data_IF_332154148365
#
_entry.id   IF_332154148365
#
_cell.length_a   1.000
_cell.length_b   1.000
_cell.length_c   1.000
_cell.angle_alpha   90.00
_cell.angle_beta   90.00
_cell.angle_gamma   90.00
#
_symmetry.space_group_name_H-M   'P 1'
#
loop_
_entity.id
_entity.type
_entity.pdbx_description
1 polymer ?
#
# COMPACT_ATOMS: atom_id res chain seq x y z
N UNK A 1 -1.49 5.50 5.74
CA UNK A 1 -3.13 4.92 4.91
C UNK A 1 -4.27 6.24 5.61
N UNK A 2 -5.15 6.39 5.18
CA UNK A 2 -6.18 7.42 5.30
C UNK A 2 -7.11 6.57 6.89
N UNK A 3 -7.06 6.60 7.87
CA UNK A 3 -7.23 6.53 8.86
C UNK A 3 -8.93 6.83 8.99
N UNK A 4 -9.16 7.80 8.56
CA UNK A 4 -10.61 8.54 9.17
C UNK A 4 -11.44 7.23 7.64
N UNK A 5 -11.07 7.32 6.53
CA UNK A 5 -11.77 6.72 5.82
C UNK A 5 -12.30 4.72 6.46
N UNK A 6 -11.36 4.30 7.23
CA UNK A 6 -11.83 2.80 7.77
C UNK A 6 -12.23 3.22 8.69
N UNK A 7 -12.00 4.45 9.48
CA UNK A 7 -13.11 4.86 10.66
C UNK A 7 -14.88 4.80 10.53
N UNK A 8 -15.08 5.19 9.35
CA UNK A 8 -16.39 5.01 8.90
C UNK A 8 -16.97 4.00 8.25
N UNK A 9 -16.36 3.44 7.57
CA UNK A 9 -16.27 2.33 6.19
C UNK A 9 -15.32 0.88 6.78
N UNK A 10 -16.18 -0.20 6.72
CA UNK A 10 -15.86 -1.00 7.18
C UNK A 10 -15.23 -1.97 6.03
N UNK A 11 -14.34 -1.23 5.49
CA UNK A 11 -12.96 -2.35 4.79
C UNK A 11 -12.10 -2.69 5.60
N UNK A 12 -11.38 -4.00 5.15
CA UNK A 12 -10.59 -4.28 5.77
C UNK A 12 -9.48 -3.92 5.41
N UNK A 13 -7.96 -3.21 6.32
CA UNK A 13 -6.99 -3.04 5.74
C UNK A 13 -5.99 -3.40 5.00
N UNK A 14 -4.98 -3.74 3.63
CA UNK A 14 -4.53 -4.40 3.40
C UNK A 14 -3.35 -4.12 4.06
N UNK A 15 -2.56 -2.98 4.32
CA UNK A 15 -1.68 -2.57 5.46
C UNK A 15 -1.80 -1.27 6.53
N UNK A 16 -1.41 -1.74 7.62
CA UNK A 16 -1.37 -1.27 9.05
C UNK A 16 -0.84 0.25 8.86
N UNK A 17 -0.65 0.66 9.68
CA UNK A 17 -0.15 2.54 10.01
C UNK A 17 1.23 2.51 10.72
N UNK A 18 0.94 1.20 11.32
CA UNK A 18 2.74 1.72 12.48
C UNK A 18 2.98 0.07 12.41
N UNK A 19 4.10 0.42 12.13
CA UNK A 19 4.90 -1.31 12.17
C UNK A 19 4.87 -1.81 13.61
N UNK A 20 4.66 -1.64 14.67
CA UNK A 20 5.44 -1.65 16.32
C UNK A 20 3.99 -1.93 16.54
N UNK A 21 2.75 -1.45 16.19
CA UNK A 21 1.66 -2.32 16.79
C UNK A 21 0.99 -3.62 15.73
N UNK A 22 1.53 -3.83 14.68
CA UNK A 22 1.29 -4.68 13.25
C UNK A 22 2.03 -6.33 14.47
N UNK A 23 0.39 -6.67 14.07
CA UNK A 23 0.72 -8.32 15.09
C UNK A 23 1.88 -8.74 13.66
N UNK A 24 2.90 -9.52 14.50
CA UNK A 24 4.40 -9.95 14.16
C UNK A 24 3.95 -11.30 12.75
N UNK A 25 2.49 -11.61 12.77
CA UNK A 25 1.86 -12.52 11.70
C UNK A 25 0.94 -11.36 10.29
N UNK A 26 1.18 -9.77 10.87
CA UNK A 26 0.58 -9.08 10.18
C UNK A 26 1.91 -8.85 8.31
N UNK A 27 2.81 -9.25 8.70
CA UNK A 27 4.01 -9.13 7.46
C UNK A 27 4.17 -7.96 7.07
N UNK A 28 4.17 -7.21 8.14
CA UNK A 28 4.18 -5.48 7.54
C UNK A 28 5.18 -5.00 6.82
N UNK A 29 6.56 -5.09 6.87
CA UNK A 29 7.56 -4.79 6.25
C UNK A 29 7.70 -5.38 4.74
N UNK A 30 6.64 -6.81 4.35
CA UNK A 30 6.60 -7.86 3.36
C UNK A 30 5.56 -6.93 2.56
N UNK A 31 4.40 -6.56 3.32
CA UNK A 31 3.30 -6.33 2.51
C UNK A 31 3.25 -4.53 1.54
N UNK A 32 4.29 -3.79 2.70
CA UNK A 32 5.18 -2.80 2.48
C UNK A 32 5.86 -2.91 1.17
N UNK A 33 7.06 -3.48 1.41
CA UNK A 33 7.59 -3.73 -0.01
C UNK A 33 6.87 -4.51 -0.64
N UNK A 34 6.04 -5.29 -1.12
CA UNK A 34 4.42 -5.41 -2.23
C UNK A 34 3.78 -4.39 -2.56
N UNK A 35 3.36 -3.42 -1.78
CA UNK A 35 3.20 -2.22 -2.50
C UNK A 35 3.88 -1.07 -3.48
N UNK A 36 5.42 -1.15 -2.98
CA UNK A 36 6.17 -0.90 -3.47
C UNK A 36 6.48 -1.26 -4.82
N UNK A 37 6.58 -2.51 -5.25
CA UNK A 37 6.96 -3.39 -6.22
C UNK A 37 5.71 -3.12 -7.28
N UNK A 38 4.25 -3.46 -6.89
CA UNK A 38 3.29 -3.13 -7.83
C UNK A 38 3.72 -1.46 -8.02
N UNK A 39 4.18 -0.23 -7.44
CA UNK A 39 4.26 0.44 -7.61
C UNK A 39 5.43 0.99 -9.14
N UNK A 40 5.91 -0.16 -9.44
CA UNK A 40 7.10 -0.18 -10.09
C UNK A 40 6.51 -0.40 -11.64
N UNK A 41 5.49 -1.64 -11.58
CA UNK A 41 5.03 -2.00 -12.96
C UNK A 41 4.42 -0.93 -13.75
N UNK A 42 4.42 -1.28 -14.68
CA UNK A 42 4.09 -0.39 -16.06
C UNK A 42 2.94 -1.03 -16.32
N UNK A 43 2.20 -2.35 -16.33
CA UNK A 43 0.91 -2.40 -17.19
C UNK A 43 -0.27 -3.04 -16.23
N UNK A 44 -1.74 -2.84 -16.29
CA UNK A 44 -2.76 -3.29 -15.34
C UNK A 44 -2.66 -4.97 -15.45
N UNK A 45 -1.96 -5.15 -16.38
CA UNK A 45 -1.74 -6.81 -16.31
C UNK A 45 -0.95 -7.56 -15.24
N UNK A 46 0.55 -6.79 -15.59
CA UNK A 46 1.45 -7.08 -14.65
C UNK A 46 0.95 -6.62 -12.60
N UNK A 47 0.42 -5.93 -13.05
CA UNK A 47 -0.41 -5.35 -11.12
C UNK A 47 -1.41 -6.59 -10.93
N UNK A 48 -2.82 -7.25 -11.66
CA UNK A 48 -3.32 -8.19 -11.63
C UNK A 48 -2.66 -9.26 -11.07
N UNK A 49 -1.26 -9.56 -12.20
CA UNK A 49 -0.77 -10.78 -11.82
C UNK A 49 0.41 -10.85 -10.59
N UNK A 50 0.92 -9.92 -10.05
CA UNK A 50 1.91 -9.72 -9.12
C UNK A 50 0.89 -9.69 -7.79
N UNK A 51 -0.48 -9.18 -8.16
CA UNK A 51 -1.51 -9.02 -6.86
C UNK A 51 -1.97 -10.95 -6.55
N UNK A 52 -2.21 -11.46 -7.26
CA UNK A 52 -2.22 -13.08 -7.50
C UNK A 52 -1.58 -13.96 -7.17
N UNK A 53 0.18 -13.60 -7.66
CA UNK A 53 1.31 -14.25 -7.21
C UNK A 53 1.79 -13.69 -5.56
N UNK A 54 1.11 -12.66 -5.33
CA UNK A 54 1.15 -12.36 -3.99
C UNK A 54 0.65 -13.74 -2.75
N UNK A 55 1.60 -13.80 -1.23
CA UNK A 55 0.64 -15.00 -0.85
C UNK A 55 -1.05 -14.58 0.16
N UNK A 56 -0.84 -13.40 0.09
CA UNK A 56 -2.10 -12.82 0.71
C UNK A 56 -3.31 -12.57 -0.27
N UNK A 57 -4.51 -12.63 0.55
CA UNK A 57 -5.74 -12.11 -0.23
C UNK A 57 -5.32 -10.50 -0.88
N UNK A 58 -5.50 -10.10 -2.42
CA UNK A 58 -5.28 -9.21 -3.06
C UNK A 58 -6.84 -8.08 -2.57
N UNK A 59 -6.09 -6.28 -2.81
CA UNK A 59 -7.21 -5.69 -1.78
C UNK A 59 -8.17 -5.69 -3.31
N UNK A 60 -9.27 -5.63 -2.30
CA UNK A 60 -10.55 -5.36 -3.50
C UNK A 60 -10.59 -3.93 -4.15
N UNK A 61 -9.90 -2.91 -3.62
CA UNK A 61 -9.83 -1.49 -3.95
C UNK A 61 -8.46 -0.70 -3.61
N UNK A 62 -8.45 0.26 -4.28
CA UNK A 62 -6.74 1.32 -3.79
C UNK A 62 -7.95 2.43 -3.30
N UNK A 63 -7.37 3.36 -1.95
CA UNK A 63 -7.84 4.49 -1.70
C UNK A 63 -6.82 5.25 -1.98
N UNK A 64 -6.76 6.13 -3.16
CA UNK A 64 -5.67 6.95 -3.55
C UNK A 64 -5.60 7.84 -3.15
N UNK A 65 -4.50 9.35 -2.59
CA UNK A 65 -4.69 10.75 -3.17
C UNK A 65 -3.79 11.22 -3.96
N UNK A 66 -4.56 11.73 -4.81
CA UNK A 66 -4.21 12.20 -6.18
C UNK A 66 -3.20 13.31 -5.67
N UNK A 67 -2.17 13.36 -6.41
CA UNK A 67 -0.29 14.74 -6.59
C UNK A 67 -0.39 14.67 -7.48
N UNK A 68 -0.72 15.76 -8.59
CA UNK A 68 -0.57 15.69 -10.11
C UNK A 68 -1.16 14.90 -10.69
N UNK A 69 -0.60 14.33 -11.74
CA UNK A 69 -1.07 12.99 -12.43
C UNK A 69 -1.13 11.62 -11.80
N UNK A 70 -0.27 11.67 -10.45
CA UNK A 70 0.20 10.39 -10.41
C UNK A 70 -0.69 9.98 -8.79
N UNK A 71 -1.30 8.57 -8.47
CA UNK A 71 -1.64 8.02 -7.72
C UNK A 71 -1.09 7.41 -6.59
N UNK A 72 -1.44 7.93 -5.15
CA UNK A 72 -0.49 8.40 -4.03
C UNK A 72 -1.06 7.29 -2.62
N UNK A 73 -0.32 6.46 -2.27
CA UNK A 73 -0.41 6.02 -1.12
C UNK A 73 0.80 6.57 -0.37
N UNK A 74 0.04 6.87 1.47
CA UNK A 74 1.38 6.99 2.33
C UNK A 74 1.09 5.05 3.31
N UNK A 75 2.73 5.51 3.16
CA UNK A 75 3.53 3.87 4.06
C UNK A 75 3.82 4.72 5.23
N UNK A 76 4.36 3.40 6.21
CA UNK A 76 5.51 4.17 7.41
C UNK A 76 6.09 2.76 7.46
N UNK A 77 7.40 3.06 7.77
CA UNK A 77 8.35 1.76 8.17
C UNK A 77 9.15 2.15 9.66
N UNK A 78 9.75 1.59 10.44
CA UNK A 78 10.21 1.56 11.15
C UNK A 78 11.89 1.65 10.96
N UNK A 79 12.64 2.39 11.43
CA UNK A 79 13.92 3.07 11.23
C UNK A 79 14.73 3.41 12.12
N UNK A 80 14.35 2.49 13.75
CA UNK A 80 14.94 2.56 14.79
C UNK A 80 16.80 2.13 14.41
N UNK A 81 17.55 2.72 15.16
CA UNK A 81 17.31 3.86 16.67
C UNK A 81 17.36 5.31 15.88
N UNK A 82 16.67 5.37 14.66
CA UNK A 82 16.82 7.02 14.60
C UNK A 82 15.60 7.13 15.32
N UNK A 83 15.41 8.85 15.57
CA UNK A 83 14.31 9.37 16.59
C UNK A 83 13.96 10.91 15.59
N UNK A 84 12.92 10.63 15.04
CA UNK A 84 11.92 9.65 15.20
C UNK A 84 11.97 8.44 14.56
N UNK A 85 11.36 6.86 15.23
CA UNK A 85 11.99 5.88 15.13
C UNK A 85 10.56 5.36 13.78
N UNK A 86 9.59 5.94 13.31
CA UNK A 86 8.89 5.93 12.72
C UNK A 86 9.04 6.71 11.06
N UNK A 87 9.32 6.57 10.12
CA UNK A 87 9.60 7.13 8.71
C UNK A 87 7.98 7.05 8.18
N UNK A 88 7.70 7.92 7.96
CA UNK A 88 6.50 7.76 6.62
C UNK A 88 6.55 8.70 5.59
N UNK A 89 6.43 7.92 4.43
CA UNK A 89 7.12 8.16 3.00
C UNK A 89 5.76 8.07 2.17
N UNK A 90 5.78 8.49 1.08
CA UNK A 90 4.69 8.14 -0.06
C UNK A 90 5.40 6.96 -0.92
N UNK A 91 4.43 6.33 -1.99
CA UNK A 91 4.85 5.40 -2.88
C UNK A 91 3.75 6.26 -4.11
N UNK A 92 4.42 6.45 -5.15
CA UNK A 92 3.78 7.34 -6.48
C UNK A 92 3.48 5.53 -7.34
N UNK A 93 1.82 5.54 -7.91
CA UNK A 93 1.44 4.82 -8.59
C UNK A 93 1.49 5.69 -10.09
N UNK A 94 1.62 4.56 -11.32
CA UNK A 94 1.54 5.62 -12.42
C UNK A 94 -0.21 5.49 -13.01
N UNK A 95 -0.48 5.93 -13.10
CA UNK A 95 -2.42 5.98 -13.41
C UNK A 95 -2.45 5.14 -14.13
N UNK A 96 -1.48 4.59 -15.74
CA UNK A 96 -1.99 3.36 -16.75
C UNK A 96 -2.04 2.79 -15.86
N UNK A 97 -1.59 1.72 -14.77
CA UNK A 97 -2.35 0.86 -14.07
C UNK A 97 -3.18 0.27 -13.46
N UNK A 98 -4.65 1.72 -14.15
CA UNK A 98 -5.51 1.26 -13.30
C UNK A 98 -6.62 1.84 -14.87
N UNK A 99 -5.80 1.80 -15.99
CA UNK A 99 -6.65 2.42 -17.39
C UNK A 99 -7.60 1.32 -18.02
N UNK A 100 -7.33 0.28 -16.86
CA UNK A 100 -7.96 -1.14 -17.64
C UNK A 100 -9.41 -1.20 -16.53
N UNK A 101 -10.46 -1.46 -17.02
CA UNK A 101 -11.88 -1.43 -16.54
C UNK A 101 -12.31 -3.04 -15.23
N UNK A 102 -11.89 -4.20 -16.43
CA UNK A 102 -11.02 -5.23 -15.32
C UNK A 102 -10.94 -5.42 -14.06
#
# INVERSE_FOLDING_TARGET
ADTTFLAYYPYFGFQGLTSHYANPLAEFPERAGAIEQWSELETPQELLDAMAAAPWRAPDAFLFRRSGEDLTLRLAEDVYPNDPYVRRYTVAFPSALFDDPR
#
